data_IF_278097549723
#
_entry.id   IF_278097549723
#
_cell.length_a   1.000
_cell.length_b   1.000
_cell.length_c   1.000
_cell.angle_alpha   90.00
_cell.angle_beta   90.00
_cell.angle_gamma   90.00
#
_symmetry.space_group_name_H-M   'P 1'
#
loop_
_entity.id
_entity.type
_entity.pdbx_description
1 polymer ?
#
# COMPACT_ATOMS: atom_id res chain seq x y z
N UNK A 1 8.25 -27.66 2.39
CA UNK A 1 7.99 -27.12 3.64
C UNK A 1 6.82 -26.17 2.89
N UNK A 2 5.30 -26.31 2.91
CA UNK A 2 4.65 -25.59 2.60
C UNK A 2 4.08 -24.43 4.06
N UNK A 3 4.72 -23.54 3.83
CA UNK A 3 4.56 -22.43 4.82
C UNK A 3 3.39 -21.48 4.94
N UNK A 4 2.81 -21.16 3.79
CA UNK A 4 1.61 -21.04 3.38
C UNK A 4 0.16 -22.15 2.61
N UNK A 5 -0.59 -21.52 2.43
CA UNK A 5 -1.17 -22.47 1.76
C UNK A 5 -2.77 -21.32 1.19
N UNK A 6 -3.89 -21.86 0.52
CA UNK A 6 -4.84 -20.98 0.22
C UNK A 6 -6.17 -20.43 1.94
N UNK A 7 -5.74 -21.77 2.83
CA UNK A 7 -6.22 -21.14 4.05
C UNK A 7 -5.72 -20.97 4.97
N UNK A 8 -4.92 -19.65 4.18
CA UNK A 8 -3.69 -19.45 5.05
C UNK A 8 -4.29 -18.08 5.54
N UNK A 9 -4.51 -17.75 6.99
CA UNK A 9 -4.88 -16.44 7.89
C UNK A 9 -3.87 -15.81 7.89
N UNK A 10 -4.05 -14.72 7.58
CA UNK A 10 -2.79 -13.81 7.96
C UNK A 10 -2.74 -12.45 9.11
N UNK A 11 -2.05 -12.34 10.35
CA UNK A 11 -2.97 -11.20 11.28
C UNK A 11 -1.84 -10.43 11.08
N UNK A 12 -1.65 -9.14 10.33
CA UNK A 12 -1.26 -8.24 10.34
C UNK A 12 -0.86 -7.28 11.61
N UNK A 13 0.80 -6.67 11.84
CA UNK A 13 0.74 -5.89 13.16
C UNK A 13 0.04 -4.55 13.18
N UNK A 14 -1.11 -4.02 11.91
CA UNK A 14 -1.72 -2.74 11.87
C UNK A 14 -2.93 -3.71 10.85
N UNK A 15 -4.04 -2.91 11.23
CA UNK A 15 -5.05 -3.18 10.42
C UNK A 15 -6.22 -4.84 10.42
N UNK A 16 -6.94 -5.30 9.76
CA UNK A 16 -7.86 -6.07 9.68
C UNK A 16 -6.92 -7.34 9.75
N UNK A 17 -7.67 -8.74 10.46
CA UNK A 17 -7.25 -9.92 9.94
C UNK A 17 -7.61 -10.16 8.13
N UNK A 18 -6.45 -10.83 7.72
CA UNK A 18 -6.72 -10.72 5.95
C UNK A 18 -6.45 -12.46 5.69
N UNK A 19 -6.80 -13.15 4.56
CA UNK A 19 -6.24 -14.46 3.98
C UNK A 19 -5.77 -14.08 2.94
N UNK A 20 -5.30 -15.20 2.75
CA UNK A 20 -3.58 -15.39 0.98
C UNK A 20 -4.39 -14.72 0.39
N UNK A 21 -5.68 -14.99 -0.09
CA UNK A 21 -5.87 -14.34 -1.46
C UNK A 21 -6.29 -13.08 -1.91
N UNK A 22 -6.23 -12.06 -0.60
CA UNK A 22 -6.36 -10.85 -0.29
C UNK A 22 -4.87 -10.04 -1.04
N UNK A 23 -3.45 -11.15 -0.64
CA UNK A 23 -2.01 -10.39 -0.53
C UNK A 23 -1.72 -10.42 -2.14
N UNK A 24 -2.07 -11.15 -3.41
CA UNK A 24 -1.86 -11.40 -4.34
C UNK A 24 -2.23 -9.47 -5.22
N UNK A 25 -3.99 -9.48 -5.06
CA UNK A 25 -3.66 -8.18 -5.28
C UNK A 25 -2.86 -6.71 -4.74
N UNK A 26 -2.96 -7.06 -3.39
CA UNK A 26 -2.14 -6.27 -2.42
C UNK A 26 -0.51 -6.12 -2.81
N UNK A 27 -0.11 -6.91 -3.58
CA UNK A 27 1.65 -7.06 -3.89
C UNK A 27 1.39 -6.21 -5.33
N UNK A 28 0.27 -6.79 -6.00
CA UNK A 28 0.33 -6.16 -7.53
C UNK A 28 0.42 -5.04 -7.76
N UNK A 29 -0.71 -4.30 -6.53
CA UNK A 29 -0.54 -2.42 -6.47
C UNK A 29 0.85 -1.73 -6.12
N UNK A 30 1.81 -2.57 -5.12
CA UNK A 30 3.09 -1.86 -4.79
C UNK A 30 4.08 -2.31 -5.96
N UNK A 31 3.79 -3.13 -6.61
CA UNK A 31 4.89 -3.32 -7.93
C UNK A 31 4.21 -2.16 -9.26
N UNK A 32 2.95 -1.90 -9.06
CA UNK A 32 2.19 -1.02 -11.02
C UNK A 32 2.79 0.32 -9.84
N UNK A 33 2.61 0.54 -8.74
CA UNK A 33 2.99 2.41 -8.26
C UNK A 33 4.38 2.37 -8.10
N UNK A 34 5.28 1.27 -8.10
CA UNK A 34 7.07 1.11 -7.96
C UNK A 34 6.97 1.53 -9.52
N UNK A 35 6.85 0.88 -10.32
CA UNK A 35 7.13 1.30 -11.85
C UNK A 35 7.13 2.73 -12.28
N UNK A 36 5.24 2.91 -11.91
CA UNK A 36 5.11 4.11 -12.27
C UNK A 36 5.58 5.15 -11.74
N UNK A 37 6.42 5.12 -10.44
CA UNK A 37 7.24 6.40 -9.69
C UNK A 37 8.57 5.94 -10.51
N UNK A 38 9.07 5.42 -10.27
CA UNK A 38 10.54 5.13 -11.45
C UNK A 38 10.53 5.18 -12.43
N UNK A 39 8.94 5.44 -13.26
CA UNK A 39 8.96 5.98 -14.75
C UNK A 39 9.10 7.81 -14.52
N UNK A 40 8.83 7.85 -13.67
CA UNK A 40 8.40 9.28 -13.02
C UNK A 40 9.93 10.14 -12.58
N UNK A 41 10.42 8.90 -12.34
CA UNK A 41 12.25 9.41 -11.84
C UNK A 41 13.06 9.33 -13.21
N UNK A 42 13.15 8.64 -13.98
CA UNK A 42 13.25 8.32 -15.40
C UNK A 42 13.14 9.70 -16.28
N UNK A 43 11.65 10.53 -16.30
CA UNK A 43 11.71 11.64 -16.71
C UNK A 43 11.48 12.75 -16.17
N UNK A 44 12.68 12.95 -15.29
CA UNK A 44 13.23 13.89 -14.54
C UNK A 44 11.86 14.52 -13.99
N UNK A 45 11.02 14.45 -13.59
CA UNK A 45 10.39 14.26 -12.40
C UNK A 45 10.38 14.81 -11.39
N UNK A 46 9.23 16.12 -10.42
CA UNK A 46 10.00 16.65 -9.50
C UNK A 46 9.24 15.29 -8.55
N UNK A 47 9.48 15.80 -6.45
CA UNK A 47 8.98 15.04 -5.84
C UNK A 47 6.91 15.49 -6.12
N UNK A 48 6.89 16.80 -6.53
CA UNK A 48 5.70 17.55 -6.15
C UNK A 48 4.85 17.16 -7.62
N UNK A 49 5.40 16.18 -8.35
CA UNK A 49 4.93 15.88 -9.75
C UNK A 49 4.32 14.68 -9.25
N UNK A 50 5.38 13.76 -8.40
CA UNK A 50 5.19 12.74 -7.94
C UNK A 50 3.54 12.17 -7.47
N UNK A 51 4.00 13.47 -6.26
CA UNK A 51 2.60 13.75 -5.29
C UNK A 51 1.35 13.62 -6.35
N UNK A 52 1.45 15.07 -7.00
CA UNK A 52 0.42 15.63 -7.83
C UNK A 52 -0.64 14.83 -8.73
N UNK A 53 0.52 13.41 -9.03
CA UNK A 53 0.08 12.27 -9.83
C UNK A 53 -0.76 11.72 -9.69
N UNK A 54 -0.80 11.17 -7.92
CA UNK A 54 -2.12 10.37 -7.14
C UNK A 54 -2.15 9.17 -7.50
N UNK A 55 -0.88 8.53 -7.41
CA UNK A 55 -0.97 7.12 -8.78
C UNK A 55 -1.41 6.04 -7.63
N UNK A 56 -1.77 6.18 -6.51
CA UNK A 56 -2.31 5.10 -5.63
C UNK A 56 -4.04 5.81 -5.72
N UNK A 57 -4.58 6.58 -6.11
CA UNK A 57 -6.28 6.73 -6.64
C UNK A 57 -6.72 5.38 -6.92
N UNK A 58 -6.33 4.32 -7.99
CA UNK A 58 -7.02 3.58 -8.39
C UNK A 58 -7.33 2.63 -7.64
N UNK A 59 -6.77 2.30 -6.47
CA UNK A 59 -6.68 1.91 -5.75
C UNK A 59 -7.38 1.79 -4.20
N UNK A 60 -7.24 3.10 -3.40
CA UNK A 60 -7.88 3.88 -2.59
C UNK A 60 -9.45 2.77 -2.26
N UNK A 61 -10.35 2.70 -2.92
CA UNK A 61 -11.55 2.08 -2.54
C UNK A 61 -11.01 0.33 -2.63
N UNK A 62 -10.28 0.04 -2.62
CA UNK A 62 -10.24 -1.53 -2.57
C UNK A 62 -9.16 -1.72 -1.29
N UNK A 63 -8.09 -0.58 -0.75
CA UNK A 63 -6.97 -0.71 -0.14
C UNK A 63 -6.97 0.34 0.39
N UNK A 64 -7.78 0.21 1.59
CA UNK A 64 -7.68 1.51 2.48
C UNK A 64 -6.55 1.46 3.40
N UNK A 65 -5.48 0.61 3.25
CA UNK A 65 -4.09 1.03 3.59
C UNK A 65 -3.75 1.48 4.85
N UNK A 66 -2.96 2.29 4.68
CA UNK A 66 -2.36 2.92 5.93
C UNK A 66 -3.80 3.86 6.44
N UNK A 67 -4.73 4.07 5.62
CA UNK A 67 -5.44 5.48 6.86
C UNK A 67 -6.39 4.40 7.73
N UNK A 68 -6.13 3.20 8.38
CA UNK A 68 -7.13 2.90 9.88
C UNK A 68 -6.28 3.64 10.42
N UNK A 69 -6.97 3.76 11.15
CA UNK A 69 -6.57 5.39 12.66
C UNK A 69 -5.73 3.42 13.66
N UNK A 70 -4.81 4.99 14.14
CA UNK A 70 -3.86 4.00 15.39
C UNK A 70 -4.46 4.12 16.23
N UNK A 71 -3.75 3.72 17.06
CA UNK A 71 -4.50 3.95 18.75
C UNK A 71 -4.19 5.62 18.85
N UNK A 72 -4.93 5.86 19.82
CA UNK A 72 -5.65 7.52 19.82
C UNK A 72 -4.44 8.62 20.10
N UNK A 73 -4.13 9.49 19.44
CA UNK A 73 -2.82 10.46 19.05
C UNK A 73 -2.00 10.03 18.06
N UNK A 74 -1.72 8.88 17.53
CA UNK A 74 -0.76 8.81 16.15
C UNK A 74 -1.42 8.71 14.94
N UNK A 75 -1.76 8.97 14.62
CA UNK A 75 -2.31 9.46 13.41
C UNK A 75 -3.12 7.94 12.33
N UNK A 76 -2.39 7.92 11.53
CA UNK A 76 -2.43 6.69 10.54
C UNK A 76 -1.35 6.37 10.31
N UNK A 77 -0.86 5.06 9.82
CA UNK A 77 0.23 4.45 9.19
C UNK A 77 0.87 4.80 7.80
N UNK A 78 -0.11 5.48 7.35
CA UNK A 78 0.66 6.49 5.74
C UNK A 78 0.90 7.50 6.42
N UNK A 79 0.67 8.00 7.49
CA UNK A 79 1.17 9.73 7.92
C UNK A 79 3.28 9.61 8.12
N UNK A 80 3.35 8.35 8.09
CA UNK A 80 4.93 7.70 8.44
C UNK A 80 5.95 8.29 7.41
N UNK A 81 5.32 8.01 6.08
CA UNK A 81 5.37 8.23 4.45
C UNK A 81 5.59 9.31 4.00
N UNK A 82 4.51 10.15 4.40
CA UNK A 82 4.30 11.23 3.55
C UNK A 82 5.29 12.73 4.51
N UNK A 83 5.98 12.55 5.45
CA UNK A 83 7.30 13.71 5.61
C UNK A 83 8.02 14.39 4.59
#
# INVERSE_FOLDING_TARGET
MKLSGPKTTLVPGHGTIIHAELIAPYRSMILDIQEKVQQMVRDDKSLQDVRAAKLTSPYDARVPGGLAPLPTGLGTSADRFVG
#
